data_IF_494604862099
#
_entry.id   IF_494604862099
#
_cell.length_a   1.000
_cell.length_b   1.000
_cell.length_c   1.000
_cell.angle_alpha   90.00
_cell.angle_beta   90.00
_cell.angle_gamma   90.00
#
_symmetry.space_group_name_H-M   'P 1'
#
loop_
_entity.id
_entity.type
_entity.pdbx_description
1 polymer ?
#
# COMPACT_ATOMS: atom_id res chain seq x y z
N UNK A 1 27.65 -33.10 -4.38
CA UNK A 1 26.92 -32.15 -4.03
C UNK A 1 27.98 -31.27 -3.17
N UNK A 2 28.43 -30.04 -2.97
CA UNK A 2 29.75 -29.94 -2.18
C UNK A 2 28.98 -29.52 -0.67
N UNK A 3 29.38 -29.75 0.23
CA UNK A 3 28.93 -29.56 1.84
C UNK A 3 28.97 -27.86 1.86
N UNK A 4 28.20 -27.48 2.39
CA UNK A 4 28.10 -25.75 2.58
C UNK A 4 28.55 -25.80 4.00
N UNK A 5 29.57 -24.84 4.36
CA UNK A 5 30.22 -25.03 6.02
C UNK A 5 29.40 -24.05 6.75
N UNK A 6 29.31 -24.25 8.29
CA UNK A 6 27.95 -23.43 8.75
C UNK A 6 26.92 -23.70 8.39
N UNK A 7 26.76 -24.37 8.01
CA UNK A 7 24.77 -24.75 7.46
C UNK A 7 24.27 -25.03 8.65
N UNK A 8 24.58 -25.34 9.71
CA UNK A 8 23.80 -25.67 10.85
C UNK A 8 23.58 -24.52 11.69
N UNK A 9 24.53 -23.38 11.59
CA UNK A 9 24.64 -22.49 12.05
C UNK A 9 23.97 -21.17 11.60
N UNK A 10 23.25 -21.24 10.66
CA UNK A 10 22.35 -20.74 9.58
C UNK A 10 20.76 -21.10 9.78
N UNK A 11 20.26 -19.59 10.37
CA UNK A 11 19.02 -19.60 10.96
C UNK A 11 17.58 -20.02 9.67
N UNK A 12 16.93 -21.07 9.67
CA UNK A 12 16.30 -21.19 8.58
C UNK A 12 15.68 -19.95 7.61
N UNK A 13 15.34 -19.96 6.79
CA UNK A 13 14.74 -18.60 6.31
C UNK A 13 13.05 -18.84 6.60
N UNK A 14 12.09 -18.83 7.06
CA UNK A 14 10.68 -19.03 6.45
C UNK A 14 10.21 -19.14 5.21
N UNK A 15 11.42 -18.29 4.28
CA UNK A 15 10.80 -18.63 2.96
C UNK A 15 10.39 -17.37 2.60
N UNK A 16 10.34 -15.89 3.81
CA UNK A 16 9.83 -14.61 3.76
C UNK A 16 10.39 -14.19 4.23
N UNK A 17 10.42 -12.56 3.66
CA UNK A 17 11.20 -11.67 4.53
C UNK A 17 10.03 -11.27 5.80
N UNK A 18 10.47 -10.79 7.05
CA UNK A 18 9.57 -10.12 7.58
C UNK A 18 8.54 -9.35 7.35
N UNK A 19 7.35 -9.11 7.31
CA UNK A 19 6.67 -8.06 7.08
C UNK A 19 5.38 -7.12 7.87
N UNK A 20 4.77 -6.65 7.65
CA UNK A 20 3.66 -6.53 8.68
C UNK A 20 2.72 -7.32 9.07
N UNK A 21 2.18 -7.38 10.03
CA UNK A 21 1.19 -8.41 9.76
C UNK A 21 -0.47 -7.50 10.54
N UNK A 22 -0.89 -8.65 10.34
CA UNK A 22 -2.25 -7.42 10.93
C UNK A 22 -2.21 -6.33 11.92
N UNK A 23 -3.01 -5.21 11.98
CA UNK A 23 -3.52 -4.52 12.70
C UNK A 23 -3.81 -3.12 12.29
N UNK A 24 -3.50 -2.15 13.44
CA UNK A 24 -3.56 -0.73 12.78
C UNK A 24 -2.19 -0.25 12.29
N UNK A 25 -2.07 0.65 11.68
CA UNK A 25 -0.62 1.40 11.11
C UNK A 25 -0.72 2.74 10.82
N UNK A 26 0.01 3.51 11.04
CA UNK A 26 0.08 5.13 10.39
C UNK A 26 1.27 5.13 9.29
N UNK A 27 0.51 5.38 8.15
CA UNK A 27 0.58 5.40 6.61
C UNK A 27 0.74 6.70 6.48
N UNK A 28 1.65 6.79 5.21
CA UNK A 28 2.09 8.12 4.98
C UNK A 28 1.85 7.96 3.27
N UNK A 29 1.20 9.25 2.44
CA UNK A 29 0.82 9.11 1.55
C UNK A 29 2.27 9.63 0.54
N UNK A 30 2.78 8.53 -0.85
CA UNK A 30 3.99 8.99 -1.03
C UNK A 30 4.26 9.40 -2.61
N UNK A 31 2.58 9.04 -3.20
CA UNK A 31 2.51 9.38 -4.14
C UNK A 31 0.83 9.02 -4.74
N UNK A 32 0.31 9.90 -5.38
CA UNK A 32 -0.86 10.04 -5.74
C UNK A 32 -1.28 10.08 -7.63
N UNK A 33 -2.31 9.39 -7.91
CA UNK A 33 -2.06 9.31 -9.34
C UNK A 33 -3.76 9.99 -9.69
N UNK A 34 -3.77 10.47 -10.37
CA UNK A 34 -5.92 10.64 -11.00
C UNK A 34 -5.94 9.55 -12.24
N UNK A 35 -6.98 9.06 -12.36
CA UNK A 35 -6.80 7.77 -13.63
C UNK A 35 -7.98 8.40 -13.76
N UNK A 36 -8.34 8.82 -15.39
CA UNK A 36 -9.42 9.07 -15.40
C UNK A 36 -9.77 8.14 -16.55
N UNK A 37 -11.51 8.11 -16.83
CA UNK A 37 -12.07 7.17 -17.00
C UNK A 37 -12.09 6.58 -18.68
N UNK A 38 -11.29 5.48 -18.23
CA UNK A 38 -10.74 4.82 -19.85
C UNK A 38 -12.49 4.11 -20.69
N UNK A 39 -12.44 4.78 -22.04
CA UNK A 39 -13.82 4.10 -22.64
C UNK A 39 -13.94 2.75 -23.18
N UNK A 40 -12.46 2.81 -23.43
CA UNK A 40 -11.72 1.60 -24.46
C UNK A 40 -12.17 0.50 -23.78
N UNK A 41 -11.44 0.61 -22.14
CA UNK A 41 -11.34 -0.53 -21.40
C UNK A 41 -12.49 -1.10 -19.85
N UNK A 42 -13.33 0.51 -20.39
CA UNK A 42 -14.43 0.54 -19.50
C UNK A 42 -13.52 0.49 -17.76
N UNK A 43 -12.60 0.84 -17.52
CA UNK A 43 -11.85 1.24 -16.26
C UNK A 43 -11.07 2.78 -16.20
N UNK A 44 -10.89 2.66 -14.84
CA UNK A 44 -10.67 4.00 -14.26
C UNK A 44 -11.33 5.16 -13.34
N UNK A 45 -11.35 5.98 -13.80
CA UNK A 45 -12.42 7.17 -12.63
C UNK A 45 -12.13 7.11 -11.39
N UNK A 46 -10.94 6.95 -11.03
CA UNK A 46 -10.27 7.09 -9.72
C UNK A 46 -9.11 7.64 -9.22
N UNK A 47 -8.95 7.76 -8.01
CA UNK A 47 -7.80 8.42 -7.41
C UNK A 47 -7.25 7.47 -7.24
N UNK A 48 -5.98 6.86 -7.07
CA UNK A 48 -4.78 5.80 -6.60
C UNK A 48 -4.01 6.20 -5.94
N UNK A 49 -3.86 5.87 -4.65
CA UNK A 49 -3.03 6.41 -3.32
C UNK A 49 -2.17 5.67 -3.20
N UNK A 50 -0.90 5.87 -3.86
CA UNK A 50 0.60 4.66 -3.14
C UNK A 50 0.84 5.19 -1.60
N UNK A 51 0.75 4.69 -0.45
CA UNK A 51 1.42 4.87 0.95
C UNK A 51 2.53 3.74 1.09
N UNK A 52 3.17 4.44 2.18
CA UNK A 52 3.91 3.40 2.96
C UNK A 52 3.96 3.99 4.05
N UNK A 53 4.54 2.72 5.34
CA UNK A 53 4.65 2.82 6.97
C UNK A 53 5.32 3.69 7.52
N UNK A 54 4.61 5.01 8.10
CA UNK A 54 5.18 5.78 8.66
C UNK A 54 6.06 5.70 9.79
N UNK A 55 5.57 5.05 10.53
CA UNK A 55 6.41 4.92 12.08
C UNK A 55 6.27 3.57 12.49
N UNK A 56 7.54 3.03 13.44
CA UNK A 56 7.28 2.16 14.08
C UNK A 56 8.20 1.13 13.25
N UNK A 57 8.21 -0.35 13.65
CA UNK A 57 9.38 -1.21 13.20
C UNK A 57 9.31 -1.40 11.58
N UNK A 58 8.38 -1.46 11.22
CA UNK A 58 8.45 -1.40 9.35
C UNK A 58 7.80 -0.01 8.84
N UNK A 59 9.08 1.02 8.89
CA UNK A 59 8.61 2.16 8.62
C UNK A 59 9.71 1.91 7.40
N UNK A 60 9.05 2.16 6.34
CA UNK A 60 9.68 2.56 4.93
C UNK A 60 9.34 1.12 4.35
N UNK A 61 8.75 0.19 4.77
CA UNK A 61 9.00 -1.29 4.51
C UNK A 61 8.24 -1.52 2.81
N UNK A 62 7.26 -0.40 2.64
CA UNK A 62 6.95 -1.09 1.12
C UNK A 62 8.01 0.09 0.03
N UNK A 63 9.09 0.69 0.42
CA UNK A 63 9.94 2.08 -0.15
C UNK A 63 10.98 0.72 -0.52
N UNK A 64 11.58 -0.02 0.43
CA UNK A 64 12.78 -1.18 0.56
C UNK A 64 12.00 -2.15 -0.23
N UNK A 65 11.05 -2.56 0.23
CA UNK A 65 10.17 -3.58 -1.21
C UNK A 65 10.15 -3.37 -2.76
N UNK A 66 9.65 -1.92 -2.87
CA UNK A 66 10.17 -1.57 -4.32
C UNK A 66 11.28 -1.38 -4.91
N UNK A 67 12.35 -1.33 -4.11
CA UNK A 67 13.67 -1.11 -4.34
C UNK A 67 14.41 -2.42 -4.45
N UNK A 68 13.93 -3.35 -3.36
CA UNK A 68 14.42 -4.59 -3.62
C UNK A 68 13.93 -5.64 -4.84
N UNK A 69 12.80 -4.90 -5.51
CA UNK A 69 12.37 -5.60 -6.88
C UNK A 69 12.17 -4.53 -7.92
N UNK A 70 13.65 -3.58 -8.07
CA UNK A 70 13.82 -3.04 -8.76
C UNK A 70 12.76 -1.56 -9.63
N UNK A 71 12.59 -1.12 -8.78
CA UNK A 71 11.91 0.04 -8.76
C UNK A 71 10.20 0.08 -9.91
N UNK A 72 9.75 -1.36 -10.07
CA UNK A 72 8.86 -1.51 -10.73
C UNK A 72 7.46 -1.11 -9.83
N UNK A 73 6.29 -1.98 -9.99
CA UNK A 73 5.13 -1.45 -9.44
C UNK A 73 5.30 -1.46 -8.18
N UNK A 74 4.16 -0.38 -7.13
CA UNK A 74 4.28 0.44 -5.96
C UNK A 74 2.94 -1.13 -5.60
N UNK A 75 3.01 -1.95 -4.73
CA UNK A 75 2.40 -2.75 -4.14
C UNK A 75 1.48 -2.21 -3.46
N UNK A 76 1.67 -1.56 -2.11
CA UNK A 76 1.22 -0.63 -1.30
C UNK A 76 -0.03 0.39 -1.50
N UNK A 77 -1.47 0.14 -2.41
CA UNK A 77 -2.18 1.33 -2.94
C UNK A 77 -3.88 1.12 -2.07
N UNK A 78 -4.18 1.98 -2.58
CA UNK A 78 -5.71 2.33 -1.85
C UNK A 78 -6.17 2.95 -3.49
N UNK A 79 -7.65 2.56 -3.94
CA UNK A 79 -8.07 3.69 -5.16
C UNK A 79 -9.27 4.13 -3.94
N UNK A 80 -10.01 5.40 -4.55
CA UNK A 80 -11.15 6.11 -4.02
C UNK A 80 -11.44 6.21 -5.42
N UNK A 81 -12.83 6.08 -5.84
CA UNK A 81 -13.55 6.08 -7.04
C UNK A 81 -14.49 7.13 -7.08
N UNK A 82 -14.29 8.04 -8.10
CA UNK A 82 -15.06 8.92 -8.39
C UNK A 82 -16.71 8.54 -8.49
N UNK A 83 -16.94 7.56 -9.30
CA UNK A 83 -18.69 7.08 -9.30
C UNK A 83 -19.14 7.64 -8.04
N UNK A 84 -20.47 7.80 -8.21
CA UNK A 84 -21.83 8.24 -7.46
C UNK A 84 -21.68 7.35 -6.44
N UNK A 85 -22.06 6.09 -6.62
CA UNK A 85 -22.10 4.95 -5.38
C UNK A 85 -20.71 4.87 -4.47
N UNK A 86 -19.88 5.57 -4.42
CA UNK A 86 -18.48 5.43 -3.84
C UNK A 86 -17.95 6.65 -3.50
N UNK A 87 -18.97 8.28 -3.89
CA UNK A 87 -17.97 9.55 -3.55
C UNK A 87 -18.62 9.56 -1.64
N UNK A 88 -19.54 8.78 -1.26
CA UNK A 88 -19.38 8.48 0.18
C UNK A 88 -17.75 8.48 1.17
N UNK A 89 -17.41 7.44 0.49
CA UNK A 89 -16.09 7.11 0.75
C UNK A 89 -14.96 7.63 0.46
N UNK A 90 -14.92 8.41 -0.57
CA UNK A 90 -14.19 9.35 -0.99
C UNK A 90 -14.30 10.40 0.01
N UNK A 91 -15.20 11.38 0.31
CA UNK A 91 -15.17 12.02 1.13
C UNK A 91 -14.88 11.68 2.33
N UNK A 92 -14.90 10.37 2.55
CA UNK A 92 -14.94 9.85 4.44
C UNK A 92 -13.24 10.13 4.66
N UNK A 93 -12.50 9.55 3.11
CA UNK A 93 -10.97 9.61 3.51
C UNK A 93 -10.56 11.23 3.34
N UNK A 94 -10.87 11.67 2.65
CA UNK A 94 -10.67 13.42 2.47
C UNK A 94 -10.45 13.87 4.17
N UNK A 95 -11.81 13.31 4.48
CA UNK A 95 -12.16 14.10 6.02
C UNK A 95 -11.07 13.62 7.22
N UNK A 96 -10.65 12.57 7.08
CA UNK A 96 -10.18 11.67 7.88
C UNK A 96 -8.75 11.92 7.45
N UNK A 97 -8.25 12.73 6.38
CA UNK A 97 -6.68 13.27 5.96
C UNK A 97 -6.99 14.47 6.64
N UNK A 98 -8.00 15.61 6.55
CA UNK A 98 -7.91 16.63 7.42
C UNK A 98 -7.70 16.34 8.75
N UNK A 99 -8.27 15.50 9.55
CA UNK A 99 -7.85 15.25 10.56
C UNK A 99 -6.96 14.80 11.15
N UNK A 100 -6.08 14.18 10.47
CA UNK A 100 -4.96 13.54 10.82
C UNK A 100 -3.53 14.48 10.81
N UNK A 101 -4.00 15.26 9.59
CA UNK A 101 -3.18 16.73 8.71
C UNK A 101 -3.36 18.05 9.55
N UNK A 102 -3.17 18.52 10.64
CA UNK A 102 -3.41 20.15 11.04
C UNK A 102 -3.11 20.66 9.86
N UNK A 103 -3.80 22.18 9.52
CA UNK A 103 -3.79 22.69 8.36
C UNK A 103 -4.26 22.66 7.07
N UNK A 104 -4.28 20.76 6.85
CA UNK A 104 -4.58 20.53 5.78
C UNK A 104 -5.92 20.48 5.42
N UNK A 105 -6.34 20.88 4.03
CA UNK A 105 -7.65 21.31 3.38
C UNK A 105 -7.70 20.63 1.77
N UNK A 106 -8.77 19.98 1.99
CA UNK A 106 -8.97 19.14 0.34
C UNK A 106 -9.68 20.22 -0.36
N UNK A 107 -8.55 20.41 -1.64
CA UNK A 107 -9.18 21.61 -2.79
C UNK A 107 -8.95 20.83 -3.83
N UNK A 108 -9.60 20.05 -4.24
CA UNK A 108 -9.17 19.48 -5.31
C UNK A 108 -7.65 19.28 -6.09
N UNK A 109 -6.45 18.94 -5.48
CA UNK A 109 -5.38 19.16 -5.93
C UNK A 109 -4.82 17.71 -5.06
N UNK A 110 -4.83 16.79 -5.75
CA UNK A 110 -4.24 15.40 -5.85
C UNK A 110 -2.48 15.38 -5.25
N UNK A 111 -2.04 16.38 -5.76
CA UNK A 111 -0.57 16.33 -5.29
C UNK A 111 -0.29 16.97 -4.20
N UNK A 112 -1.37 17.50 -3.50
CA UNK A 112 -1.59 17.92 -1.98
C UNK A 112 -1.62 16.96 -0.80
N UNK A 113 -2.05 15.86 -1.17
CA UNK A 113 -2.49 14.82 -0.34
C UNK A 113 -0.83 14.15 -0.27
N UNK A 114 0.09 13.92 -0.98
CA UNK A 114 1.94 13.40 -0.79
C UNK A 114 2.43 14.03 0.58
N UNK A 115 2.75 13.48 0.77
CA UNK A 115 3.14 13.41 2.62
C UNK A 115 2.30 13.66 3.63
N UNK A 116 0.90 13.56 3.43
CA UNK A 116 0.05 13.85 4.58
C UNK A 116 0.02 11.97 4.91
N UNK A 117 -0.61 11.56 6.35
CA UNK A 117 -0.57 10.89 7.12
C UNK A 117 -1.92 10.39 7.61
N UNK A 118 -2.42 9.09 8.12
CA UNK A 118 -3.55 8.58 7.98
C UNK A 118 -3.77 7.05 8.39
N UNK A 119 -4.62 6.94 9.83
CA UNK A 119 -4.74 5.63 10.38
C UNK A 119 -5.20 4.84 9.47
N UNK A 120 -4.92 3.49 9.18
CA UNK A 120 -5.58 2.49 8.54
C UNK A 120 -5.40 1.00 9.44
N UNK A 121 -6.04 -0.17 9.44
CA UNK A 121 -5.91 -1.07 9.59
C UNK A 121 -5.51 -2.40 8.24
N UNK A 122 -4.37 -2.72 8.34
CA UNK A 122 -3.56 -3.77 7.20
C UNK A 122 -4.20 -5.05 7.51
N UNK A 123 -4.68 -5.71 6.59
CA UNK A 123 -5.21 -7.24 7.17
C UNK A 123 -4.56 -8.53 5.95
N UNK A 124 -3.93 -9.18 6.10
CA UNK A 124 -3.52 -10.38 5.22
C UNK A 124 -4.29 -10.83 4.87
N UNK A 125 -4.61 -11.08 3.12
CA UNK A 125 -6.12 -12.12 2.70
C UNK A 125 -4.96 -12.64 2.27
N UNK A 126 -5.84 -14.08 1.86
CA UNK A 126 -5.10 -15.28 1.13
C UNK A 126 -5.26 -15.07 -0.44
N UNK A 127 -4.34 -15.61 -1.31
CA UNK A 127 -5.26 -15.21 -2.45
C UNK A 127 -4.41 -16.81 -3.55
N UNK A 128 -4.89 -17.25 -4.65
CA UNK A 128 -4.52 -18.11 -5.40
C UNK A 128 -3.45 -17.66 -6.61
N UNK A 129 -2.69 -18.16 -6.47
CA UNK A 129 -1.50 -17.71 -7.11
C UNK A 129 -1.90 -17.99 -8.77
N UNK A 130 -1.21 -17.77 -10.05
CA UNK A 130 -0.97 -18.41 -11.33
C UNK A 130 -0.86 -19.61 -11.66
N UNK A 131 0.29 -20.33 -10.68
CA UNK A 131 0.63 -21.23 -10.88
C UNK A 131 -0.23 -22.53 -9.57
N UNK A 132 -1.50 -21.93 -9.03
CA UNK A 132 -2.33 -22.76 -8.47
C UNK A 132 -1.79 -22.95 -6.63
N UNK A 133 -0.13 -22.17 -6.18
CA UNK A 133 -0.40 -21.81 -4.97
C UNK A 133 -0.95 -20.81 -4.30
N UNK A 134 -0.91 -21.12 -2.66
CA UNK A 134 -1.85 -20.16 -2.21
C UNK A 134 -0.53 -19.06 -1.82
N UNK A 135 -0.54 -17.98 -1.55
CA UNK A 135 0.34 -16.84 -1.29
C UNK A 135 -1.10 -15.79 -0.19
N UNK A 136 0.05 -15.25 0.56
CA UNK A 136 -0.85 -14.16 1.31
C UNK A 136 -0.23 -12.54 1.06
N UNK A 137 -1.06 -11.42 1.48
CA UNK A 137 -0.83 -9.82 0.97
C UNK A 137 -1.26 -9.15 1.99
N UNK A 138 -1.01 -8.29 2.20
CA UNK A 138 -2.04 -6.84 3.08
C UNK A 138 -2.64 -6.47 2.06
N UNK A 139 -4.00 -6.35 2.40
CA UNK A 139 -4.64 -4.99 2.44
C UNK A 139 -5.70 -4.15 2.86
#
# INVERSE_FOLDING_TARGET
MRVIENYENIQASSGEFARPGNGGYILEIVNVTDVPYNAQTGKGDYLRIDYDIAVGDFKGYYTAQNERFGGGKWFANVIKSYKEKALGMFKHFTNCIEESNPGFKWNWQEDKLIGCRFGATLQEEEYEKNDGSIGTRLI
#
